data_IF_226226096342
#
_entry.id   IF_226226096342
#
_cell.length_a   1.000
_cell.length_b   1.000
_cell.length_c   1.000
_cell.angle_alpha   90.00
_cell.angle_beta   90.00
_cell.angle_gamma   90.00
#
_symmetry.space_group_name_H-M   'P 1'
#
loop_
_entity.id
_entity.type
_entity.pdbx_description
1 polymer ?
#
# COMPACT_ATOMS: atom_id res chain seq x y z
N UNK A 1 -18.40 -11.42 9.64
CA UNK A 1 -17.13 -10.68 8.61
C UNK A 1 -16.14 -10.90 9.02
N UNK A 2 -15.28 -10.45 8.45
CA UNK A 2 -13.67 -10.62 8.57
C UNK A 2 -13.07 -9.71 9.54
N UNK A 3 -12.58 -10.03 10.15
CA UNK A 3 -11.60 -8.61 10.97
C UNK A 3 -11.46 -7.53 10.02
N UNK A 4 -11.47 -6.10 10.42
CA UNK A 4 -10.57 -5.30 9.19
C UNK A 4 -9.26 -5.59 9.36
N UNK A 5 -8.83 -5.09 8.20
CA UNK A 5 -6.69 -5.14 8.27
C UNK A 5 -6.62 -3.65 7.40
N UNK A 6 -5.91 -2.72 8.21
CA UNK A 6 -5.53 -1.93 7.91
C UNK A 6 -3.49 -1.98 7.52
N UNK A 7 -3.17 -2.36 6.08
CA UNK A 7 -1.84 -2.24 6.13
C UNK A 7 -1.16 -0.31 6.34
N UNK A 8 -1.16 0.33 7.40
CA UNK A 8 -0.12 1.31 7.39
C UNK A 8 1.08 1.70 7.30
N UNK A 9 1.75 0.61 6.45
CA UNK A 9 2.99 1.06 5.96
C UNK A 9 3.19 2.12 4.98
N UNK A 10 4.16 2.78 4.60
CA UNK A 10 3.92 3.55 3.48
C UNK A 10 4.28 2.78 2.27
N UNK A 11 4.24 2.97 1.05
CA UNK A 11 4.58 2.98 -0.39
C UNK A 11 5.66 2.41 -0.20
N UNK A 12 6.17 1.67 -1.28
CA UNK A 12 7.68 1.17 -1.65
C UNK A 12 8.14 0.48 -0.24
N UNK A 13 7.42 -0.47 0.82
CA UNK A 13 7.29 -1.37 1.77
C UNK A 13 6.62 -2.56 1.17
N UNK A 14 6.76 -3.57 0.28
CA UNK A 14 6.35 -4.15 -0.37
C UNK A 14 4.19 -4.18 0.07
N UNK A 15 3.84 -3.09 -0.36
CA UNK A 15 2.33 -2.97 0.05
C UNK A 15 1.64 -3.85 -1.01
N UNK A 16 2.18 -3.99 -2.60
CA UNK A 16 1.61 -5.08 -3.02
C UNK A 16 1.52 -6.13 -2.79
N UNK A 17 2.93 -6.63 -1.90
CA UNK A 17 3.39 -8.09 -1.88
C UNK A 17 2.07 -8.43 -0.54
N UNK A 18 1.80 -7.29 0.47
CA UNK A 18 0.78 -7.51 1.53
C UNK A 18 -0.38 -7.58 1.16
N UNK A 19 -1.02 -6.72 -0.41
CA UNK A 19 -2.04 -6.81 -0.87
C UNK A 19 -2.36 -8.39 -1.46
N UNK A 20 -1.04 -9.11 -2.07
CA UNK A 20 -1.46 -10.39 -2.67
C UNK A 20 -1.70 -10.86 -1.72
N UNK A 21 -0.68 -11.32 -0.48
CA UNK A 21 -0.87 -11.93 0.51
C UNK A 21 -2.39 -12.37 1.27
N UNK A 22 -2.86 -10.97 1.41
CA UNK A 22 -3.93 -10.68 2.12
C UNK A 22 -5.12 -11.11 1.63
N UNK A 23 -5.18 -11.24 0.04
CA UNK A 23 -6.13 -11.71 -1.19
C UNK A 23 -6.50 -13.37 -1.27
N UNK A 24 -4.63 -13.58 -0.94
CA UNK A 24 -4.76 -15.17 -1.02
C UNK A 24 -5.36 -15.79 0.30
N UNK A 25 -5.72 -15.13 1.51
CA UNK A 25 -6.31 -15.43 2.68
C UNK A 25 -7.69 -14.97 2.49
N UNK A 26 -8.29 -14.42 1.56
CA UNK A 26 -9.43 -14.17 1.20
C UNK A 26 -10.13 -13.01 1.97
N UNK A 27 -9.39 -12.07 1.84
CA UNK A 27 -9.71 -10.64 2.58
C UNK A 27 -10.27 -9.97 0.92
N UNK A 28 -11.22 -8.91 0.57
CA UNK A 28 -11.44 -7.99 0.02
C UNK A 28 -10.57 -7.05 0.42
N UNK A 29 -9.92 -6.74 -0.89
CA UNK A 29 -8.45 -6.28 -0.25
C UNK A 29 -8.78 -4.67 -1.49
N UNK A 30 -8.21 -3.42 -1.74
CA UNK A 30 -7.93 -1.87 -1.59
C UNK A 30 -7.07 -1.47 -1.13
N UNK A 31 -6.55 -0.52 -2.24
CA UNK A 31 -5.41 0.51 -2.27
C UNK A 31 -4.51 0.02 -3.26
N UNK A 32 -3.33 1.38 -3.55
CA UNK A 32 -3.84 2.89 -3.39
C UNK A 32 -4.88 3.02 -3.55
N UNK A 33 -5.60 4.20 -2.72
CA UNK A 33 -6.62 4.92 -3.36
C UNK A 33 -6.51 6.84 -3.64
N UNK A 34 -7.14 7.24 -4.21
CA UNK A 34 -7.36 8.37 -4.48
C UNK A 34 -5.94 9.76 -4.52
N UNK A 35 -5.29 8.57 -5.52
CA UNK A 35 -3.52 9.50 -5.63
C UNK A 35 -3.57 10.84 -6.00
N UNK A 36 -4.70 10.95 -7.12
CA UNK A 36 -4.55 11.81 -7.89
C UNK A 36 -5.72 12.80 -7.54
N UNK A 37 -6.40 12.88 -6.57
CA UNK A 37 -7.22 13.60 -5.98
C UNK A 37 -6.88 14.65 -5.21
N UNK A 38 -6.87 16.18 -6.49
CA UNK A 38 -6.10 17.65 -5.41
C UNK A 38 -6.93 17.67 -3.81
N UNK A 39 -8.40 17.73 -3.76
CA UNK A 39 -8.81 17.92 -2.25
C UNK A 39 -8.59 16.92 -1.45
N UNK A 40 -7.39 15.71 -1.47
CA UNK A 40 -7.60 14.56 -0.60
C UNK A 40 -7.39 14.98 0.81
N UNK A 41 -6.62 15.98 1.39
CA UNK A 41 -6.42 16.79 2.62
C UNK A 41 -8.22 16.98 3.40
N UNK A 42 -9.01 16.88 2.61
CA UNK A 42 -10.32 17.55 2.85
C UNK A 42 -11.57 16.36 2.95
N UNK A 43 -11.21 15.61 1.93
CA UNK A 43 -12.33 14.79 1.56
C UNK A 43 -11.89 13.33 1.96
N UNK A 44 -10.64 12.73 2.02
CA UNK A 44 -9.80 11.95 2.67
C UNK A 44 -10.84 10.97 3.70
N UNK A 45 -11.29 11.53 4.83
CA UNK A 45 -11.73 10.59 6.10
C UNK A 45 -13.07 10.08 5.57
N UNK A 46 -14.09 11.04 4.88
CA UNK A 46 -15.28 10.52 4.86
C UNK A 46 -15.47 9.48 3.56
N UNK A 47 -14.49 9.45 2.72
CA UNK A 47 -13.82 8.50 1.01
C UNK A 47 -13.53 6.97 1.94
N UNK A 48 -12.68 7.53 2.80
CA UNK A 48 -12.19 6.16 3.51
C UNK A 48 -13.09 5.42 4.40
N UNK A 49 -13.50 5.49 5.18
CA UNK A 49 -15.12 5.46 6.35
C UNK A 49 -15.66 4.82 4.99
N UNK A 50 -16.27 5.19 4.16
CA UNK A 50 -17.29 4.78 3.11
C UNK A 50 -17.01 3.83 2.14
N UNK A 51 -15.48 3.69 2.07
CA UNK A 51 -14.85 2.74 1.51
C UNK A 51 -14.42 1.29 2.40
N UNK A 52 -14.24 1.88 3.59
CA UNK A 52 -13.92 0.69 4.93
C UNK A 52 -15.12 -0.36 5.02
N UNK A 53 -16.53 0.25 4.61
CA UNK A 53 -17.64 -0.80 4.97
C UNK A 53 -17.94 -1.50 3.48
N UNK A 54 -16.87 -1.74 2.49
CA UNK A 54 -17.19 -2.62 1.29
C UNK A 54 -15.85 -3.00 1.05
N UNK A 55 -14.80 -3.04 1.85
CA UNK A 55 -13.57 -3.99 1.61
C UNK A 55 -13.24 -4.70 3.20
N UNK A 56 -12.54 -5.62 3.09
CA UNK A 56 -12.05 -5.96 4.65
C UNK A 56 -10.29 -5.53 5.05
N UNK A 57 -9.58 -5.35 3.74
CA UNK A 57 -8.44 -5.41 4.35
C UNK A 57 -7.56 -3.78 3.17
N UNK A 58 -7.12 -3.26 3.75
CA UNK A 58 -6.48 -1.74 3.32
C UNK A 58 -5.35 -2.12 3.03
N UNK A 59 -4.20 -1.26 2.10
CA UNK A 59 -3.05 -0.84 1.96
C UNK A 59 -2.62 0.08 1.08
N UNK A 60 -0.83 0.67 1.28
CA UNK A 60 -0.66 1.80 0.70
C UNK A 60 -1.44 3.50 0.97
N UNK A 61 -0.97 4.45 0.38
CA UNK A 61 -1.77 5.48 0.58
C UNK A 61 -3.37 5.86 0.38
N UNK A 62 -3.82 6.58 0.97
CA UNK A 62 -4.03 7.21 2.17
C UNK A 62 -3.75 6.31 3.32
N UNK A 63 -3.61 5.05 3.28
CA UNK A 63 -4.02 4.52 4.70
C UNK A 63 -2.76 4.60 5.97
N UNK A 64 -1.81 4.37 5.61
CA UNK A 64 -1.10 4.67 6.84
C UNK A 64 -1.40 5.99 7.50
N UNK A 65 -1.66 7.24 6.91
CA UNK A 65 -1.76 8.14 7.47
C UNK A 65 -3.34 8.54 8.26
N UNK A 66 -4.25 7.71 7.85
CA UNK A 66 -5.42 7.22 8.80
C UNK A 66 -5.18 6.21 9.90
N UNK A 67 -4.25 6.25 10.38
CA UNK A 67 -4.89 4.80 11.32
C UNK A 67 -5.34 5.29 12.85
N UNK A 68 -4.80 6.67 13.19
CA UNK A 68 -5.54 6.43 14.74
C UNK A 68 -7.03 7.09 14.21
N UNK A 69 -7.64 7.35 13.43
CA UNK A 69 -8.74 6.92 13.19
C UNK A 69 -9.67 5.65 12.65
N UNK A 70 -9.01 5.46 12.09
CA UNK A 70 -9.18 4.05 11.90
C UNK A 70 -9.29 3.19 12.91
N UNK A 71 -8.15 3.17 13.80
CA UNK A 71 -8.64 2.48 15.38
C UNK A 71 -9.98 2.76 15.78
N UNK A 72 -9.82 4.53 15.86
CA UNK A 72 -10.91 4.44 16.56
C UNK A 72 -12.38 4.23 16.46
N UNK A 73 -11.85 4.49 15.13
CA UNK A 73 -13.51 3.78 14.02
C UNK A 73 -13.76 2.25 13.88
N UNK A 74 -13.04 1.87 14.12
CA UNK A 74 -13.07 0.06 13.84
C UNK A 74 -11.93 -0.66 15.03
N UNK A 75 -12.29 -0.44 16.27
CA UNK A 75 -10.82 -0.73 17.74
C UNK A 75 -11.14 -2.21 17.44
N UNK A 76 -11.90 -3.39 16.70
CA UNK A 76 -11.15 -4.31 16.34
C UNK A 76 -10.45 -4.86 15.59
N UNK A 77 -9.60 -3.66 14.67
CA UNK A 77 -9.20 -3.84 13.19
C UNK A 77 -7.47 -4.50 13.72
N UNK A 78 -7.19 -5.05 12.93
CA UNK A 78 -5.76 -4.83 12.65
C UNK A 78 -4.43 -4.24 12.16
N UNK A 79 -3.93 -3.87 12.05
CA UNK A 79 -2.80 -2.96 11.95
C UNK A 79 -1.68 -4.19 10.91
N UNK A 80 -0.80 -3.48 9.96
CA UNK A 80 0.30 -4.04 9.62
C UNK A 80 1.00 -3.02 9.24
N UNK A 81 2.07 -2.83 10.04
CA UNK A 81 3.19 -1.69 9.67
C UNK A 81 3.96 -2.74 8.66
N UNK A 82 4.45 -2.18 7.78
CA UNK A 82 5.38 -2.75 6.36
C UNK A 82 6.34 -1.87 6.48
N UNK A 83 7.45 -2.25 6.87
CA UNK A 83 8.67 -1.59 6.94
C UNK A 83 9.97 -2.04 5.34
N UNK A 84 10.83 -1.03 5.76
CA UNK A 84 12.10 -1.31 5.00
C UNK A 84 12.81 -0.22 5.50
N UNK A 85 14.49 -0.83 5.09
CA UNK A 85 15.28 0.21 5.39
C UNK A 85 14.95 1.65 4.85
N UNK A 86 15.75 2.77 5.48
CA UNK A 86 14.88 3.68 5.11
C UNK A 86 15.78 4.51 3.62
N UNK A 87 17.19 3.75 3.63
CA UNK A 87 18.24 4.24 2.66
C UNK A 87 18.02 3.44 1.14
N UNK A 88 17.36 2.07 1.59
CA UNK A 88 16.78 1.21 0.21
C UNK A 88 15.33 1.86 0.14
N UNK A 89 14.77 2.48 0.59
CA UNK A 89 13.12 2.71 0.72
C UNK A 89 13.19 3.95 -0.24
N UNK A 90 14.03 4.59 0.10
CA UNK A 90 14.24 6.13 -0.50
C UNK A 90 14.50 5.59 -1.72
N UNK A 91 15.50 5.12 -2.34
CA UNK A 91 16.01 4.84 -3.55
C UNK A 91 14.85 4.32 -4.05
N UNK A 92 14.00 3.31 -3.76
CA UNK A 92 12.97 2.92 -3.88
C UNK A 92 12.13 3.86 -4.65
N UNK A 93 11.60 4.75 -3.84
CA UNK A 93 10.68 5.73 -4.23
C UNK A 93 11.06 6.77 -5.27
N UNK A 94 12.78 7.26 -5.01
CA UNK A 94 13.06 8.15 -6.14
C UNK A 94 13.20 7.08 -7.22
N UNK A 95 13.58 6.06 -7.63
CA UNK A 95 13.49 5.42 -8.77
C UNK A 95 12.14 5.15 -9.21
N UNK A 96 10.95 5.29 -8.30
CA UNK A 96 9.33 5.07 -9.08
C UNK A 96 8.97 6.25 -9.36
N UNK A 97 9.03 6.93 -8.92
CA UNK A 97 8.41 8.23 -8.66
C UNK A 97 9.06 9.53 -9.50
N UNK A 98 10.60 9.79 -9.08
CA UNK A 98 11.31 10.95 -10.08
C UNK A 98 10.60 12.11 -9.56
N UNK A 99 10.68 12.87 -10.58
CA UNK A 99 10.07 14.00 -10.43
C UNK A 99 8.85 14.54 -10.96
N UNK A 100 7.69 13.22 -10.60
CA UNK A 100 6.80 13.42 -11.07
C UNK A 100 5.69 13.57 -9.81
N UNK A 101 5.00 14.75 -10.04
CA UNK A 101 4.15 16.01 -8.90
C UNK A 101 2.52 14.65 -8.95
N UNK A 102 2.38 15.00 -7.46
CA UNK A 102 0.77 13.92 -7.30
C UNK A 102 0.18 14.31 -5.97
N UNK A 103 -0.80 15.17 -5.56
CA UNK A 103 -1.58 15.33 -4.23
C UNK A 103 -1.74 14.60 -3.85
N UNK A 104 -1.49 13.28 -3.59
CA UNK A 104 -1.14 12.44 -2.61
C UNK A 104 -0.32 12.45 -1.80
N UNK A 105 1.10 12.76 -2.66
CA UNK A 105 2.44 12.57 -1.66
C UNK A 105 2.90 14.10 -1.28
N UNK A 106 2.07 15.63 -2.02
CA UNK A 106 1.75 16.52 -1.40
C UNK A 106 1.55 16.79 -0.33
N UNK A 107 0.29 15.93 0.13
CA UNK A 107 -0.31 16.25 1.38
C UNK A 107 -0.28 15.20 1.97
N UNK A 108 1.19 14.09 2.34
CA UNK A 108 1.19 13.50 2.93
C UNK A 108 2.99 14.01 3.54
N UNK A 109 4.10 14.65 2.52
CA UNK A 109 5.48 15.07 2.66
C UNK A 109 5.08 16.48 2.42
N UNK A 110 4.50 17.41 2.10
CA UNK A 110 4.55 19.11 1.95
C UNK A 110 5.21 18.95 0.45
N UNK A 111 5.51 18.15 -0.27
CA UNK A 111 6.29 18.40 -1.63
C UNK A 111 5.59 17.27 -2.47
N UNK A 112 5.28 17.10 -3.99
CA UNK A 112 4.82 16.29 -4.28
C UNK A 112 5.21 15.38 -5.16
N UNK A 113 6.89 15.59 -4.93
CA UNK A 113 7.81 14.65 -5.90
C UNK A 113 9.09 14.41 -4.87
N UNK A 114 9.85 13.05 -5.40
CA UNK A 114 10.76 12.69 -3.75
C UNK A 114 12.60 12.95 -4.67
N UNK A 115 12.56 13.25 -6.18
CA UNK A 115 14.05 13.30 -6.48
C UNK A 115 13.62 14.87 -5.93
N UNK A 116 15.59 15.32 -5.60
CA UNK A 116 15.58 16.56 -4.81
C UNK A 116 15.10 16.78 -3.93
N UNK A 117 14.04 15.79 -3.28
CA UNK A 117 13.61 16.13 -1.65
C UNK A 117 13.78 14.89 -0.67
N UNK A 118 14.97 14.13 -1.09
CA UNK A 118 15.11 13.05 -0.68
C UNK A 118 15.15 13.09 0.89
N UNK A 119 15.35 13.80 1.59
CA UNK A 119 15.76 14.23 3.15
C UNK A 119 14.38 14.59 4.10
N UNK A 120 13.34 15.34 2.90
CA UNK A 120 12.16 15.31 3.63
C UNK A 120 10.89 14.31 3.68
N UNK A 121 11.27 13.47 2.72
CA UNK A 121 10.64 12.44 2.23
C UNK A 121 11.10 11.39 3.46
N UNK A 122 12.32 10.63 3.75
CA UNK A 122 13.22 10.30 4.54
C UNK A 122 12.39 10.76 5.92
N UNK A 123 12.89 11.52 6.56
CA UNK A 123 12.28 12.27 7.70
C UNK A 123 10.63 11.89 8.04
N UNK A 124 9.95 12.24 7.02
CA UNK A 124 8.37 11.76 7.28
C UNK A 124 7.88 10.06 7.31
N UNK A 125 8.64 9.57 6.80
CA UNK A 125 8.78 8.32 6.62
C UNK A 125 9.29 7.39 7.90
N UNK A 126 10.16 8.39 8.59
CA UNK A 126 10.83 7.74 9.83
C UNK A 126 10.11 7.86 11.20
N UNK A 127 9.55 8.98 11.03
CA UNK A 127 8.65 10.12 11.60
C UNK A 127 7.22 9.43 11.93
N UNK A 128 6.96 8.73 10.56
CA UNK A 128 5.34 7.76 10.65
C UNK A 128 5.93 6.49 11.70
N UNK A 129 6.76 5.96 11.07
CA UNK A 129 6.95 4.93 11.46
C UNK A 129 7.23 4.71 13.66
N UNK A 130 8.35 5.61 13.89
CA UNK A 130 7.95 6.08 15.32
C UNK A 130 6.71 5.98 15.94
N UNK A 131 5.56 7.29 15.03
CA UNK A 131 4.69 7.63 15.62
C UNK A 131 3.66 6.57 15.28
N UNK A 132 3.61 5.29 14.81
CA UNK A 132 2.74 4.06 14.99
C UNK A 132 3.02 3.37 15.84
N UNK A 133 4.80 2.94 16.25
CA UNK A 133 5.16 2.10 17.20
C UNK A 133 4.79 2.81 18.34
N UNK A 134 5.16 3.95 18.55
CA UNK A 134 4.22 4.40 19.89
C UNK A 134 3.07 3.95 19.96
N UNK A 135 1.81 5.16 18.77
CA UNK A 135 0.47 4.60 19.44
C UNK A 135 -0.06 3.53 19.77
N UNK A 136 0.72 1.93 19.51
CA UNK A 136 0.65 0.98 19.75
C UNK A 136 1.49 0.20 20.32
N UNK A 137 2.09 0.44 21.24
CA UNK A 137 2.71 0.20 22.03
C UNK A 137 2.59 -1.03 23.19
N UNK A 138 1.51 -0.34 23.65
CA UNK A 138 1.21 -1.28 24.79
C UNK A 138 -0.53 -2.19 23.81
N UNK A 139 -0.43 -2.48 22.72
CA UNK A 139 -1.27 -3.01 21.92
C UNK A 139 -0.95 -3.84 20.74
N UNK A 140 0.20 -4.68 21.29
CA UNK A 140 0.83 -5.70 20.49
C UNK A 140 0.13 -6.67 19.67
N UNK A 141 -1.27 -7.13 19.91
CA UNK A 141 -2.05 -8.02 19.53
C UNK A 141 -3.23 -7.34 18.41
N UNK A 142 -2.67 -5.74 17.93
CA UNK A 142 -3.23 -4.98 17.09
C UNK A 142 -2.14 -4.39 16.16
N UNK A 143 -0.94 -4.78 16.59
CA UNK A 143 0.02 -4.42 15.57
C UNK A 143 0.84 -5.44 15.35
N UNK A 144 0.98 -5.45 13.63
CA UNK A 144 2.05 -6.55 12.93
C UNK A 144 3.24 -5.18 12.64
N UNK A 145 4.26 -5.82 13.16
CA UNK A 145 5.61 -5.24 12.36
C UNK A 145 6.20 -6.02 11.25
N UNK A 146 6.41 -5.92 9.85
CA UNK A 146 6.45 -6.94 9.17
C UNK A 146 7.69 -6.72 7.85
N UNK A 147 8.94 -6.40 7.95
CA UNK A 147 9.57 -6.62 7.07
C UNK A 147 9.71 -7.44 5.68
N UNK A 148 8.75 -7.44 4.36
CA UNK A 148 8.54 -8.41 3.60
C UNK A 148 9.90 -8.53 2.60
N UNK A 149 10.75 -7.47 2.52
CA UNK A 149 11.64 -6.64 1.82
C UNK A 149 13.05 -7.75 2.40
N UNK A 150 12.84 -8.35 4.06
CA UNK A 150 13.99 -9.10 4.54
C UNK A 150 13.38 -10.37 4.72
N UNK A 151 12.51 -10.77 3.77
CA UNK A 151 11.81 -12.45 3.66
C UNK A 151 10.97 -12.62 4.65
N UNK A 152 10.98 -11.61 5.40
CA UNK A 152 9.36 -12.01 6.45
C UNK A 152 7.82 -12.18 5.31
N UNK A 153 7.05 -13.11 5.88
CA UNK A 153 5.85 -13.20 5.55
C UNK A 153 4.75 -13.93 5.99
N UNK A 154 4.20 -15.52 5.35
CA UNK A 154 3.65 -16.39 6.50
C UNK A 154 3.80 -16.37 7.66
N UNK A 155 4.74 -16.82 8.22
CA UNK A 155 5.09 -17.36 9.68
C UNK A 155 4.75 -15.81 10.71
N UNK A 156 5.20 -14.41 9.78
CA UNK A 156 4.36 -13.74 11.22
C UNK A 156 3.07 -13.30 10.82
N UNK A 157 2.43 -13.30 9.29
CA UNK A 157 1.60 -12.53 9.02
C UNK A 157 0.41 -13.99 9.55
N UNK A 158 0.49 -15.00 9.07
CA UNK A 158 -1.05 -15.83 9.67
C UNK A 158 -1.31 -15.77 10.71
N UNK A 159 -0.39 -15.92 11.83
CA UNK A 159 -0.39 -16.14 13.14
C UNK A 159 -1.07 -14.82 13.59
N UNK A 160 -0.51 -14.24 13.17
CA UNK A 160 -1.15 -12.16 13.63
C UNK A 160 -2.61 -12.65 13.75
N UNK A 161 -2.48 -12.80 11.87
CA UNK A 161 -4.54 -12.83 11.23
C UNK A 161 -5.49 -14.06 12.00
N UNK A 162 -4.54 -14.75 13.06
CA UNK A 162 -5.32 -16.26 13.26
C UNK A 162 -5.65 -17.47 11.78
N UNK A 163 -4.93 -17.12 11.06
CA UNK A 163 -5.18 -17.74 9.53
C UNK A 163 -3.97 -18.86 9.75
N UNK A 164 -4.47 -19.97 9.09
CA UNK A 164 -3.51 -20.94 8.76
C UNK A 164 -2.17 -20.53 7.06
N UNK A 165 -0.99 -21.22 7.61
CA UNK A 165 -0.26 -21.02 7.12
C UNK A 165 -0.28 -21.74 5.33
N UNK A 166 -0.07 -21.06 4.50
CA UNK A 166 -0.41 -21.62 3.32
C UNK A 166 0.94 -22.63 2.84
N UNK A 167 0.66 -23.70 1.59
CA UNK A 167 1.45 -24.44 2.04
C UNK A 167 2.54 -23.61 0.22
N UNK A 168 2.50 -22.15 -0.15
CA UNK A 168 2.60 -21.39 -1.23
C UNK A 168 3.84 -20.67 -0.80
N UNK A 169 4.82 -20.30 -1.50
CA UNK A 169 5.41 -19.07 -1.29
C UNK A 169 4.91 -17.87 -1.01
N UNK A 170 5.22 -17.28 -0.14
CA UNK A 170 4.98 -15.77 0.50
C UNK A 170 5.05 -14.80 -1.02
N UNK A 171 3.81 -14.21 -1.36
CA UNK A 171 3.84 -13.66 -2.57
C UNK A 171 5.07 -11.96 -2.52
N UNK A 172 5.77 -12.38 -3.67
CA UNK A 172 6.49 -11.27 -4.02
C UNK A 172 6.28 -10.68 -5.41
N UNK A 173 5.71 -9.43 -5.10
CA UNK A 173 5.30 -8.61 -6.21
C UNK A 173 6.18 -7.53 -6.34
N UNK A 174 6.35 -6.75 -7.73
CA UNK A 174 6.93 -5.59 -8.07
C UNK A 174 8.26 -5.44 -7.86
N UNK A 175 8.81 -7.02 -8.37
CA UNK A 175 10.35 -7.46 -7.96
C UNK A 175 11.13 -6.88 -9.19
N UNK A 176 12.43 -6.04 -8.79
CA UNK A 176 13.22 -5.53 -9.88
C UNK A 176 13.30 -6.55 -11.13
N UNK A 177 13.48 -7.82 -11.60
CA UNK A 177 13.36 -8.65 -11.92
C UNK A 177 12.04 -8.83 -12.98
N UNK A 178 10.53 -8.77 -11.96
CA UNK A 178 9.23 -8.56 -12.93
C UNK A 178 8.83 -7.37 -13.56
N UNK A 179 9.75 -5.88 -13.14
CA UNK A 179 9.64 -4.56 -13.61
C UNK A 179 10.67 -4.47 -14.93
N UNK A 180 11.59 -5.28 -14.92
CA UNK A 180 12.70 -5.79 -16.39
C UNK A 180 11.84 -6.14 -17.46
N UNK A 181 10.80 -7.69 -16.73
CA UNK A 181 10.55 -8.47 -18.01
C UNK A 181 9.47 -7.91 -18.17
N UNK A 182 8.69 -6.64 -17.69
CA UNK A 182 7.76 -5.87 -18.09
C UNK A 182 8.06 -4.77 -18.83
N UNK A 183 9.04 -4.05 -18.33
CA UNK A 183 9.85 -3.21 -19.59
C UNK A 183 10.18 -4.19 -20.98
N UNK A 184 10.23 -5.39 -20.67
CA UNK A 184 11.11 -5.72 -22.15
C UNK A 184 10.29 -6.29 -22.77
N UNK A 185 8.73 -6.43 -21.99
CA UNK A 185 7.67 -6.86 -23.10
C UNK A 185 6.96 -5.56 -23.52
N UNK A 186 7.59 -4.66 -22.83
CA UNK A 186 6.45 -3.22 -23.07
C UNK A 186 7.21 -2.68 -24.00
N UNK A 187 8.77 -3.02 -24.30
CA UNK A 187 9.32 -2.22 -25.66
C UNK A 187 9.54 -3.24 -27.00
N UNK A 188 9.46 -4.66 -26.76
CA UNK A 188 8.37 -5.41 -27.70
C UNK A 188 7.66 -5.06 -28.80
N UNK A 189 6.07 -4.31 -27.85
CA UNK A 189 5.24 -4.07 -28.58
C UNK A 189 4.91 -2.79 -28.97
N UNK A 190 4.42 -2.10 -30.25
CA UNK A 190 4.00 -0.68 -30.88
C UNK A 190 3.54 -0.29 -29.92
N UNK A 191 4.34 1.15 -29.64
CA UNK A 191 3.34 2.11 -28.18
C UNK A 191 1.90 1.99 -28.79
N UNK A 192 1.67 2.55 -29.98
CA UNK A 192 0.11 2.23 -30.73
C UNK A 192 -0.96 1.44 -30.03
N UNK A 193 -0.37 0.14 -30.16
CA UNK A 193 -1.20 -1.23 -29.44
C UNK A 193 -1.42 -1.70 -28.15
N UNK A 194 -0.23 -1.06 -27.05
CA UNK A 194 -0.43 -0.78 -25.97
C UNK A 194 -1.34 -0.12 -25.23
N UNK A 195 -1.52 1.23 -25.74
CA UNK A 195 -2.78 2.50 -25.56
C UNK A 195 -4.02 1.59 -25.72
N UNK A 196 -4.13 0.89 -27.03
CA UNK A 196 -5.46 0.53 -27.05
C UNK A 196 -6.03 -0.75 -26.21
N UNK A 197 -4.89 -1.61 -25.89
CA UNK A 197 -5.28 -2.76 -24.85
C UNK A 197 -5.83 -1.96 -23.49
N UNK A 198 -4.96 -1.01 -23.27
CA UNK A 198 -4.93 -0.93 -22.10
C UNK A 198 -6.46 0.05 -21.58
N UNK A 199 -6.96 0.96 -22.96
CA UNK A 199 -8.24 1.83 -22.65
C UNK A 199 -9.72 0.17 -22.79
N UNK A 200 -9.14 -0.50 -23.81
CA UNK A 200 -10.41 -1.88 -23.27
C UNK A 200 -10.19 -2.47 -22.81
N UNK A 201 -8.98 -2.76 -21.55
CA UNK A 201 -8.75 -3.62 -20.56
C UNK A 201 -9.41 -2.55 -19.20
N UNK A 202 -9.39 -1.35 -19.08
CA UNK A 202 -10.30 -0.05 -18.13
C UNK A 202 -11.44 -0.26 -18.62
N UNK A 203 -12.37 -0.45 -19.82
CA UNK A 203 -13.86 -0.04 -20.02
C UNK A 203 -14.06 -1.34 -19.64
N UNK A 204 -13.87 -2.48 -19.75
CA UNK A 204 -14.49 -3.92 -19.13
C UNK A 204 -14.55 -4.10 -17.70
N UNK A 205 -13.56 -3.40 -17.08
CA UNK A 205 -13.97 -3.50 -15.99
C UNK A 205 -14.46 -2.38 -15.12
N UNK A 206 -14.21 -1.47 -15.90
CA UNK A 206 -15.98 -0.67 -16.01
C UNK A 206 -16.96 -0.71 -15.59
N UNK A 207 -17.47 -1.83 -17.08
CA UNK A 207 -18.68 -1.97 -17.72
C UNK A 207 -19.50 -3.57 -16.66
N UNK A 208 -18.46 -4.23 -15.67
CA UNK A 208 -18.70 -5.00 -14.68
C UNK A 208 -19.26 -4.41 -13.15
N UNK A 209 -19.05 -3.07 -13.10
CA UNK A 209 -19.64 -2.32 -11.94
C UNK A 209 -20.93 -1.76 -12.08
N UNK A 210 -21.46 -1.64 -13.26
CA UNK A 210 -22.68 -1.27 -13.58
C UNK A 210 -23.76 -2.08 -13.31
N UNK A 211 -24.09 -3.23 -13.35
CA UNK A 211 -24.86 -4.66 -12.96
C UNK A 211 -24.75 -4.93 -11.31
#
# INVERSE_FOLDING_TARGET
MKTKVFGIGFHKTATTSLAKALSYLGYRVTGPNWVDNPNIAEEVYEMAFELANRFDAFQDNPWPILYKELDRKFPSSKFILTLRASDEWIRSVVNHFSEKEMPMREWIYGVGHPKGNEDVYIARYERHNREVLEYFKDRSEQLLVLNITAGEGWTKLCPFLGEHIPSVGFPRANTASEREKLRKRESFWPRRMYITFRRRAKRLMTSSIAR
#
